data_IF_179282949896
#
_entry.id   IF_179282949896
#
_cell.length_a   1.000
_cell.length_b   1.000
_cell.length_c   1.000
_cell.angle_alpha   90.00
_cell.angle_beta   90.00
_cell.angle_gamma   90.00
#
_symmetry.space_group_name_H-M   'P 1'
#
loop_
_entity.id
_entity.type
_entity.pdbx_description
1 polymer ?
#
# COMPACT_ATOMS: atom_id res chain seq x y z
N UNK A 1 21.21 -10.84 34.04
CA UNK A 1 20.15 -10.06 33.34
C UNK A 1 19.39 -10.88 33.32
N UNK A 2 17.61 -10.49 33.38
CA UNK A 2 16.69 -11.25 33.01
C UNK A 2 16.40 -11.10 30.99
N UNK A 3 16.22 -12.22 30.39
CA UNK A 3 16.58 -12.44 28.88
C UNK A 3 14.91 -11.30 28.92
N UNK A 4 14.65 -10.42 28.15
CA UNK A 4 13.71 -9.63 27.72
C UNK A 4 13.01 -10.31 26.42
N UNK A 5 11.43 -10.07 26.26
CA UNK A 5 10.80 -11.10 25.40
C UNK A 5 10.45 -9.95 24.48
N UNK A 6 9.79 -9.99 23.41
CA UNK A 6 8.83 -9.02 22.73
C UNK A 6 8.17 -9.53 21.84
N UNK A 7 6.68 -9.32 22.26
CA UNK A 7 5.86 -10.42 21.32
C UNK A 7 4.63 -8.91 20.85
N UNK A 8 4.86 -7.58 20.28
CA UNK A 8 4.48 -7.21 19.80
C UNK A 8 4.84 -6.67 18.53
N UNK A 9 5.05 -8.07 17.77
CA UNK A 9 5.76 -7.69 16.56
C UNK A 9 4.01 -7.28 15.07
N UNK A 10 2.86 -7.34 16.01
CA UNK A 10 1.94 -6.82 14.89
C UNK A 10 2.35 -5.21 14.56
N UNK A 11 2.55 -4.78 15.89
CA UNK A 11 2.74 -3.19 15.78
C UNK A 11 3.60 -2.85 15.48
N UNK A 12 5.51 -3.10 15.38
CA UNK A 12 6.63 -3.39 14.43
C UNK A 12 7.41 -4.53 14.88
N UNK A 13 8.04 -4.39 13.92
CA UNK A 13 9.63 -5.92 14.23
C UNK A 13 10.56 -4.84 14.55
N UNK A 14 11.98 -5.72 14.92
CA UNK A 14 13.00 -5.09 15.10
C UNK A 14 13.42 -5.52 13.33
N UNK A 15 14.40 -4.59 13.20
CA UNK A 15 15.33 -4.64 12.07
C UNK A 15 15.88 -5.83 11.87
N UNK A 16 16.11 -6.64 10.85
CA UNK A 16 17.08 -8.04 10.96
C UNK A 16 18.35 -7.25 10.65
N UNK A 17 19.36 -7.83 11.15
CA UNK A 17 21.07 -7.48 11.40
C UNK A 17 21.68 -7.33 10.01
N UNK A 18 21.01 -8.13 8.95
CA UNK A 18 21.74 -8.45 7.96
C UNK A 18 21.01 -7.48 7.04
N UNK A 19 19.56 -7.02 7.08
CA UNK A 19 19.04 -5.55 6.80
C UNK A 19 19.55 -4.38 7.24
N UNK A 20 19.91 -4.33 8.33
CA UNK A 20 21.32 -3.06 8.62
C UNK A 20 22.14 -3.30 8.02
N UNK A 21 22.89 -4.27 7.73
CA UNK A 21 23.90 -4.22 7.20
C UNK A 21 24.12 -3.99 5.66
N UNK A 22 23.16 -4.41 5.01
CA UNK A 22 22.42 -3.99 3.68
C UNK A 22 22.44 -2.71 3.41
N UNK A 23 22.14 -1.49 4.39
CA UNK A 23 21.64 -0.67 4.34
C UNK A 23 23.00 0.46 4.49
N UNK A 24 23.56 0.19 5.26
CA UNK A 24 25.33 0.69 5.74
C UNK A 24 25.31 1.38 4.78
N UNK A 25 25.99 1.00 3.53
CA UNK A 25 26.37 1.57 2.54
C UNK A 25 26.05 2.66 1.94
N UNK A 26 24.84 2.74 2.02
CA UNK A 26 23.98 3.43 1.26
C UNK A 26 23.62 4.90 2.28
N UNK A 27 24.30 5.45 3.08
CA UNK A 27 24.33 6.23 3.96
C UNK A 27 25.70 7.38 3.55
N UNK A 28 26.86 6.57 3.20
CA UNK A 28 28.12 7.05 3.08
C UNK A 28 28.94 7.02 2.04
N UNK A 29 28.63 5.59 1.24
CA UNK A 29 29.03 5.00 0.25
C UNK A 29 28.76 5.25 -0.93
N UNK A 30 27.61 4.76 -0.90
CA UNK A 30 26.44 5.20 -2.35
C UNK A 30 25.53 6.01 -1.88
N UNK A 31 25.58 6.95 -1.90
CA UNK A 31 24.70 8.07 -0.88
C UNK A 31 24.38 9.45 -2.26
N UNK A 32 24.44 8.90 -3.40
CA UNK A 32 24.22 9.95 -4.31
C UNK A 32 22.72 9.84 -4.99
N UNK A 33 22.00 10.94 -5.02
CA UNK A 33 20.50 11.13 -5.64
C UNK A 33 20.29 10.35 -6.99
N UNK A 34 19.16 9.52 -6.71
CA UNK A 34 18.60 8.71 -7.83
C UNK A 34 18.39 9.32 -9.52
N UNK A 35 17.99 10.71 -9.04
CA UNK A 35 17.74 11.52 -10.55
C UNK A 35 19.30 12.13 -10.94
N UNK A 36 20.46 12.20 -10.61
CA UNK A 36 22.08 12.56 -10.65
C UNK A 36 22.32 11.77 -12.16
N UNK A 37 22.55 12.41 -13.26
CA UNK A 37 23.59 11.53 -14.20
C UNK A 37 24.58 11.46 -13.69
N UNK A 38 25.49 11.81 -13.06
CA UNK A 38 26.62 11.61 -12.66
C UNK A 38 27.01 9.90 -11.90
N UNK A 39 28.03 9.66 -11.69
CA UNK A 39 27.93 8.07 -11.57
C UNK A 39 27.43 7.65 -9.92
N UNK A 40 28.01 8.49 -8.96
CA UNK A 40 27.41 8.03 -8.10
C UNK A 40 25.49 8.29 -8.67
N UNK A 41 24.93 9.11 -8.46
CA UNK A 41 23.86 8.97 -9.04
C UNK A 41 23.04 7.45 -9.75
N UNK A 42 23.83 7.29 -10.51
CA UNK A 42 23.47 5.79 -11.33
C UNK A 42 23.56 5.05 -10.60
N UNK A 43 24.68 4.97 -9.67
CA UNK A 43 24.83 4.17 -8.62
C UNK A 43 23.37 3.55 -7.59
N UNK A 44 22.95 5.06 -7.38
CA UNK A 44 21.90 4.61 -6.23
C UNK A 44 20.71 4.88 -6.81
N UNK A 45 20.51 4.93 -8.23
CA UNK A 45 19.39 4.85 -9.05
C UNK A 45 19.39 3.49 -9.39
N UNK A 46 20.54 2.52 -9.59
CA UNK A 46 20.27 1.40 -9.51
C UNK A 46 19.75 0.20 -8.67
N UNK A 47 20.56 1.18 -7.30
CA UNK A 47 20.14 -0.15 -6.20
C UNK A 47 18.15 0.26 -6.19
N UNK A 48 18.02 1.21 -6.42
CA UNK A 48 16.16 2.00 -6.16
C UNK A 48 15.73 0.57 -7.10
N UNK A 49 15.93 0.85 -8.42
CA UNK A 49 15.31 0.16 -9.01
C UNK A 49 15.74 -1.77 -9.34
N UNK A 50 16.69 -1.46 -8.80
CA UNK A 50 16.81 -3.28 -8.17
C UNK A 50 15.77 -3.70 -6.67
N UNK A 51 15.97 -2.71 -5.96
CA UNK A 51 14.75 -2.59 -4.98
C UNK A 51 13.69 -2.61 -5.52
N UNK A 52 13.00 -2.05 -6.28
CA UNK A 52 11.75 -1.89 -6.84
C UNK A 52 11.07 -3.30 -7.59
N UNK A 53 12.30 -3.81 -8.52
CA UNK A 53 12.14 -5.30 -9.19
C UNK A 53 11.98 -6.21 -7.90
N UNK A 54 12.40 -6.25 -6.66
CA UNK A 54 11.92 -7.04 -5.99
C UNK A 54 10.89 -7.36 -5.50
N UNK A 55 10.52 -5.98 -4.90
CA UNK A 55 9.09 -5.94 -4.41
C UNK A 55 7.85 -6.00 -5.63
N UNK A 56 8.17 -5.51 -6.61
CA UNK A 56 7.06 -6.11 -7.64
C UNK A 56 6.81 -7.51 -7.98
N UNK A 57 8.08 -8.26 -8.12
CA UNK A 57 8.34 -9.66 -8.10
C UNK A 57 7.51 -10.31 -7.09
N UNK A 58 7.75 -9.71 -5.78
CA UNK A 58 7.40 -10.66 -4.50
C UNK A 58 5.75 -10.69 -4.64
N UNK A 59 4.78 -9.72 -5.45
CA UNK A 59 3.11 -9.72 -5.62
C UNK A 59 2.98 -9.66 -6.71
N UNK A 60 3.90 -10.18 -7.82
CA UNK A 60 3.72 -10.87 -9.18
C UNK A 60 3.20 -9.52 -9.80
N UNK A 61 3.38 -8.22 -10.00
CA UNK A 61 3.58 -6.96 -10.98
C UNK A 61 4.43 -6.72 -11.56
N UNK A 62 4.03 -5.68 -12.36
CA UNK A 62 5.56 -5.25 -13.60
C UNK A 62 6.37 -3.97 -12.43
N UNK A 63 7.91 -3.73 -12.57
CA UNK A 63 8.12 -3.26 -12.14
C UNK A 63 7.57 -1.39 -12.09
N UNK A 64 7.17 -1.11 -13.16
CA UNK A 64 6.52 0.01 -13.15
C UNK A 64 5.28 0.43 -12.80
N UNK A 65 4.51 -0.45 -11.91
CA UNK A 65 3.72 -0.44 -10.71
C UNK A 65 3.96 -0.07 -9.55
N UNK A 66 5.19 -0.54 -8.98
CA UNK A 66 5.37 0.30 -7.37
C UNK A 66 5.62 1.67 -7.21
N UNK A 67 5.35 1.98 -6.05
CA UNK A 67 5.87 3.49 -5.77
C UNK A 67 5.86 3.37 -4.72
N UNK A 68 7.44 4.16 -4.49
CA UNK A 68 7.90 4.00 -2.98
C UNK A 68 7.31 5.24 -2.08
N UNK A 69 7.58 4.41 -0.95
CA UNK A 69 6.18 5.88 0.05
C UNK A 69 7.27 5.36 1.09
N UNK A 70 6.31 6.64 2.30
CA UNK A 70 7.31 6.69 3.75
C UNK A 70 6.89 5.60 4.96
N UNK A 71 5.64 4.98 4.12
CA UNK A 71 4.86 3.71 4.92
C UNK A 71 3.80 3.43 4.55
N UNK A 72 3.49 2.86 5.43
CA UNK A 72 1.74 1.88 4.96
C UNK A 72 0.50 3.25 4.86
N UNK A 73 0.65 3.95 6.36
CA UNK A 73 0.12 5.56 6.21
C UNK A 73 -0.10 6.29 5.32
N UNK A 74 1.07 6.97 4.57
CA UNK A 74 1.11 7.12 3.34
C UNK A 74 1.03 6.50 1.94
N UNK A 75 1.06 5.70 2.26
CA UNK A 75 0.38 4.87 0.60
C UNK A 75 -1.25 4.47 0.60
N UNK A 76 -1.82 3.96 1.74
CA UNK A 76 -3.33 4.37 2.82
C UNK A 76 -3.93 5.99 2.53
N UNK A 77 -3.32 6.81 1.99
CA UNK A 77 -3.67 7.89 2.28
C UNK A 77 -3.77 8.54 0.89
N UNK A 78 -2.36 8.14 0.41
CA UNK A 78 -2.13 8.39 -1.80
C UNK A 78 -3.34 7.41 -2.19
N UNK A 79 -3.42 6.00 -1.92
CA UNK A 79 -4.76 5.21 -2.33
C UNK A 79 -6.33 6.07 -2.78
N UNK A 80 -6.33 5.99 -1.53
CA UNK A 80 -7.80 6.68 -1.35
C UNK A 80 -7.84 7.98 -1.68
N UNK A 81 -7.26 9.12 -1.26
CA UNK A 81 -6.98 10.40 -1.67
C UNK A 81 -6.89 10.66 -2.73
N UNK A 82 -5.82 10.29 -3.72
CA UNK A 82 -5.45 10.06 -5.14
C UNK A 82 -6.63 9.66 -5.67
N UNK A 83 -7.27 8.24 -5.47
CA UNK A 83 -8.80 8.27 -6.48
C UNK A 83 -9.67 8.74 -5.78
N UNK A 84 -9.79 9.07 -4.93
CA UNK A 84 -11.03 10.08 -4.61
C UNK A 84 -10.95 11.32 -5.92
N UNK A 85 -9.99 11.89 -5.65
CA UNK A 85 -9.50 13.41 -6.14
C UNK A 85 -9.93 13.23 -7.99
N UNK A 86 -9.23 11.76 -8.31
CA UNK A 86 -9.02 11.88 -9.83
C UNK A 86 -10.66 11.35 -10.05
N UNK A 87 -11.26 10.67 -9.47
CA UNK A 87 -12.74 10.57 -9.67
C UNK A 87 -14.11 11.56 -9.45
N UNK A 88 -13.74 12.42 -8.02
CA UNK A 88 -14.74 13.24 -8.28
C UNK A 88 -14.97 14.46 -9.20
N UNK A 89 -16.31 14.92 -8.99
CA UNK A 89 -17.31 14.64 -8.78
C UNK A 89 -18.08 13.25 -9.00
N UNK A 90 -17.53 13.14 -10.12
CA UNK A 90 -18.34 12.13 -11.58
C UNK A 90 -18.80 10.79 -10.28
N UNK A 91 -18.18 9.97 -9.67
CA UNK A 91 -17.85 9.11 -8.79
C UNK A 91 -17.59 9.51 -7.66
N UNK A 92 -18.17 9.06 -6.37
CA UNK A 92 -17.93 9.76 -5.22
C UNK A 92 -17.82 8.75 -3.55
N UNK A 93 -18.30 7.52 -4.16
CA UNK A 93 -18.48 6.20 -3.40
C UNK A 93 -17.65 5.53 -3.19
N UNK A 94 -16.88 5.02 -2.01
CA UNK A 94 -16.01 4.32 -1.46
C UNK A 94 -16.75 3.01 -0.70
N UNK A 95 -16.41 2.44 -0.49
CA UNK A 95 -16.56 0.59 0.15
C UNK A 95 -15.73 0.61 1.12
N UNK A 96 -15.68 -0.12 2.35
CA UNK A 96 -14.86 -0.65 3.21
C UNK A 96 -15.52 -1.12 4.18
N UNK A 97 -14.62 -1.95 5.13
CA UNK A 97 -14.33 -2.27 6.63
C UNK A 97 -14.98 -1.43 7.90
N UNK A 98 -15.58 -1.82 8.87
CA UNK A 98 -15.25 -1.50 10.08
C UNK A 98 -14.33 -1.56 10.99
N UNK A 99 -13.54 -2.32 10.24
CA UNK A 99 -12.12 -3.56 11.12
C UNK A 99 -10.66 -2.95 10.20
N UNK A 100 -11.01 -1.57 9.33
CA UNK A 100 -10.03 -1.34 8.48
C UNK A 100 -8.60 -0.70 9.90
N UNK A 101 -7.46 -0.53 9.64
CA UNK A 101 -6.65 -0.12 10.58
C UNK A 101 -7.38 1.68 10.45
N UNK A 102 -6.88 2.27 11.09
CA UNK A 102 -6.82 3.88 11.50
C UNK A 102 -6.94 4.57 10.38
N UNK A 103 -5.39 3.93 9.32
CA UNK A 103 -5.23 4.84 8.33
C UNK A 103 -6.12 4.66 7.07
N UNK A 104 -6.92 3.90 6.87
CA UNK A 104 -8.07 4.18 6.02
C UNK A 104 -9.11 4.35 7.11
N UNK A 105 -9.64 4.42 7.71
CA UNK A 105 -10.84 4.67 8.64
C UNK A 105 -10.83 6.28 8.63
N UNK A 106 -9.56 6.94 8.92
CA UNK A 106 -9.32 8.42 9.23
C UNK A 106 -9.63 9.30 8.29
N UNK A 107 -8.64 8.38 6.84
CA UNK A 107 -8.87 8.92 5.68
C UNK A 107 -10.23 9.14 4.90
N UNK A 108 -11.38 7.93 4.89
CA UNK A 108 -12.56 7.35 4.35
C UNK A 108 -13.14 8.85 5.48
N UNK A 109 -13.39 9.12 6.93
CA UNK A 109 -13.66 10.07 7.60
C UNK A 109 -13.32 11.36 7.17
N UNK A 110 -11.94 12.08 6.75
CA UNK A 110 -12.03 12.85 6.18
C UNK A 110 -12.25 13.08 4.61
N UNK A 111 -12.37 12.31 4.12
CA UNK A 111 -13.13 12.09 2.87
C UNK A 111 -14.14 12.66 2.41
N UNK A 112 -14.88 11.85 3.56
CA UNK A 112 -16.84 12.50 4.33
C UNK A 112 -16.92 13.72 4.03
N UNK A 113 -15.85 14.61 4.71
CA UNK A 113 -15.62 16.05 4.70
C UNK A 113 -15.37 17.00 3.43
N UNK A 114 -14.93 16.21 2.23
CA UNK A 114 -14.75 16.60 0.71
C UNK A 114 -15.79 15.86 0.11
N UNK A 115 -16.93 15.44 0.85
CA UNK A 115 -17.53 15.11 -0.08
C UNK A 115 -18.28 13.56 -0.89
N UNK A 116 -17.03 12.73 -0.40
CA UNK A 116 -17.29 11.59 -0.39
C UNK A 116 -18.45 10.83 0.31
N UNK A 117 -18.85 9.49 0.14
CA UNK A 117 -20.17 8.73 0.70
C UNK A 117 -18.83 7.54 0.81
N UNK A 118 -19.19 7.33 2.38
CA UNK A 118 -18.67 5.84 2.76
C UNK A 118 -19.65 4.86 3.39
N UNK A 119 -19.12 4.01 2.64
CA UNK A 119 -20.20 2.70 3.17
C UNK A 119 -19.26 1.80 3.95
N UNK A 120 -19.14 1.75 5.39
CA UNK A 120 -18.87 0.56 6.21
C UNK A 120 -19.40 -0.52 6.27
N UNK A 121 -18.79 -1.25 6.04
CA UNK A 121 -19.88 -2.86 6.17
C UNK A 121 -19.20 -3.77 7.79
N UNK A 122 -19.80 -4.20 8.08
CA UNK A 122 -19.95 -4.79 8.95
C UNK A 122 -19.43 -6.29 8.71
N UNK A 123 -18.35 -6.75 9.68
CA UNK A 123 -17.85 -8.11 9.52
C UNK A 123 -18.73 -9.49 10.53
N UNK A 124 -18.53 -10.58 10.17
CA UNK A 124 -18.94 -11.67 11.15
C UNK A 124 -18.04 -11.46 12.59
N UNK A 125 -18.55 -12.87 13.60
CA UNK A 125 -18.09 -12.70 15.04
C UNK A 125 -16.40 -12.99 14.47
N UNK A 126 -15.82 -14.10 13.45
CA UNK A 126 -14.75 -14.50 12.93
C UNK A 126 -13.53 -13.23 12.12
N UNK A 127 -14.48 -11.92 11.88
CA UNK A 127 -13.63 -10.71 11.14
C UNK A 127 -13.72 -10.63 9.53
N UNK A 128 -15.08 -11.67 9.11
CA UNK A 128 -14.84 -12.13 7.55
C UNK A 128 -16.37 -10.75 7.11
N UNK A 129 -16.30 -10.38 6.07
CA UNK A 129 -16.89 -8.85 5.24
C UNK A 129 -17.83 -10.32 4.08
N UNK A 130 -19.10 -9.91 4.22
CA UNK A 130 -19.69 -10.84 3.54
C UNK A 130 -19.71 -10.03 1.99
N UNK A 131 -19.31 -11.12 1.32
CA UNK A 131 -19.20 -10.89 -0.43
C UNK A 131 -21.06 -10.12 -0.94
N UNK A 132 -21.46 -10.66 -0.55
CA UNK A 132 -23.37 -10.38 -0.98
C UNK A 132 -23.57 -8.60 -0.15
N UNK A 133 -22.92 -8.55 1.29
CA UNK A 133 -22.86 -7.03 1.22
C UNK A 133 -22.18 -5.63 0.56
N UNK A 134 -21.09 -6.16 0.09
CA UNK A 134 -19.93 -5.51 -0.84
C UNK A 134 -20.98 -5.32 -1.71
N UNK A 135 -21.12 -6.59 -2.48
CA UNK A 135 -21.98 -6.74 -3.73
C UNK A 135 -23.68 -5.47 -4.01
N UNK A 136 -24.85 -5.87 -2.81
CA UNK A 136 -25.28 -4.74 -2.66
C UNK A 136 -24.83 -3.33 -1.98
N UNK A 137 -24.17 -2.86 -1.90
CA UNK A 137 -23.69 -1.76 -1.54
C UNK A 137 -22.63 -1.25 -2.58
N UNK A 138 -22.78 -2.14 -4.02
CA UNK A 138 -22.02 -0.99 -5.09
C UNK A 138 -23.50 -0.59 -5.54
N UNK A 139 -23.31 0.94 -6.08
CA UNK A 139 -23.67 1.80 -6.63
C UNK A 139 -23.16 2.33 -7.92
N UNK A 140 -23.78 2.96 -9.06
CA UNK A 140 -23.45 3.68 -10.39
C UNK A 140 -22.19 4.58 -9.83
N UNK A 141 -22.21 5.34 -8.41
CA UNK A 141 -21.19 6.09 -7.74
C UNK A 141 -19.96 5.53 -7.25
N UNK A 142 -20.16 4.53 -6.91
CA UNK A 142 -18.93 3.41 -6.32
C UNK A 142 -17.58 3.69 -7.49
N UNK A 143 -16.37 4.10 -6.96
CA UNK A 143 -15.01 3.43 -7.91
C UNK A 143 -14.24 3.20 -7.06
N UNK A 144 -14.27 2.69 -5.71
CA UNK A 144 -13.46 2.01 -4.47
C UNK A 144 -14.03 0.86 -3.94
N UNK A 145 -13.94 -0.32 -3.82
CA UNK A 145 -13.67 -1.24 -2.80
C UNK A 145 -12.28 -1.03 -2.14
N UNK A 146 -12.12 -0.80 -0.59
CA UNK A 146 -11.12 -0.66 -0.06
C UNK A 146 -11.26 -1.90 1.36
N UNK A 147 -10.47 -2.85 1.16
CA UNK A 147 -10.73 -3.81 2.30
C UNK A 147 -8.90 -4.50 2.58
N UNK A 148 -8.85 -4.48 4.06
CA UNK A 148 -7.55 -4.81 4.63
C UNK A 148 -7.53 -6.39 4.36
N UNK A 149 -6.44 -6.95 4.05
CA UNK A 149 -5.98 -7.88 3.74
C UNK A 149 -5.84 -9.23 4.66
N UNK A 150 -4.94 -8.60 5.76
CA UNK A 150 -4.40 -9.69 7.15
C UNK A 150 -5.33 -8.85 8.18
N UNK A 151 -6.02 -8.55 9.03
CA UNK A 151 -6.26 -7.73 10.29
C UNK A 151 -5.22 -7.54 11.38
N UNK A 152 -4.76 -6.72 11.79
CA UNK A 152 -3.87 -6.52 12.58
C UNK A 152 -3.73 -7.03 14.25
N UNK A 153 -5.19 -7.11 14.35
CA UNK A 153 -5.51 -7.10 15.79
C UNK A 153 -6.20 -8.68 16.00
N UNK A 154 -7.09 -9.00 15.14
CA UNK A 154 -7.85 -10.32 15.47
C UNK A 154 -7.28 -11.42 14.75
N UNK A 155 -6.47 -11.19 13.14
CA UNK A 155 -5.56 -12.51 12.50
C UNK A 155 -6.59 -12.61 11.40
N UNK A 156 -7.74 -12.13 11.03
CA UNK A 156 -8.36 -12.38 10.05
C UNK A 156 -7.89 -12.23 8.73
N UNK A 157 -7.56 -13.36 7.88
CA UNK A 157 -7.23 -12.94 5.99
C UNK A 157 -8.72 -13.49 5.41
N UNK A 158 -8.90 -12.04 4.56
CA UNK A 158 -9.87 -11.74 3.94
C UNK A 158 -9.97 -12.62 2.78
N UNK A 159 -11.07 -13.40 1.99
CA UNK A 159 -11.48 -13.62 0.23
C UNK A 159 -10.87 -12.73 -0.39
N UNK A 160 -10.03 -12.27 -0.59
CA UNK A 160 -9.26 -10.80 -1.54
C UNK A 160 -9.56 -11.53 -2.50
N UNK A 161 -9.54 -12.93 -3.10
CA UNK A 161 -9.82 -13.57 -4.47
C UNK A 161 -11.07 -13.32 -5.18
N UNK A 162 -11.85 -13.60 -4.42
CA UNK A 162 -13.26 -13.62 -4.27
C UNK A 162 -13.73 -12.05 -4.60
N UNK A 163 -13.75 -11.32 -3.08
CA UNK A 163 -13.97 -9.70 -3.52
C UNK A 163 -13.42 -9.09 -4.88
N UNK A 164 -11.97 -9.38 -4.97
CA UNK A 164 -11.55 -8.83 -6.56
C UNK A 164 -12.29 -9.43 -7.59
N UNK A 165 -12.87 -10.24 -7.62
CA UNK A 165 -13.51 -11.06 -8.60
C UNK A 165 -14.37 -9.93 -9.12
N UNK A 166 -15.53 -9.91 -7.69
CA UNK A 166 -16.61 -9.57 -7.87
C UNK A 166 -16.51 -7.86 -8.03
N UNK A 167 -15.51 -7.46 -7.27
CA UNK A 167 -14.74 -5.83 -8.13
C UNK A 167 -14.48 -5.77 -9.51
N UNK A 168 -14.05 -6.65 -10.21
CA UNK A 168 -13.57 -6.39 -11.58
C UNK A 168 -15.28 -7.04 -12.18
N UNK A 169 -16.20 -7.66 -11.96
CA UNK A 169 -17.20 -7.71 -12.75
C UNK A 169 -18.03 -6.70 -12.10
N UNK A 170 -17.73 -5.83 -11.52
CA UNK A 170 -18.82 -4.76 -11.26
C UNK A 170 -18.13 -3.38 -11.48
N UNK A 171 -16.78 -3.48 -12.21
CA UNK A 171 -16.23 -2.21 -13.21
C UNK A 171 -15.69 -1.47 -11.85
N UNK A 172 -15.57 -1.54 -10.62
CA UNK A 172 -14.99 -0.78 -9.81
C UNK A 172 -13.52 -1.38 -9.16
N UNK A 173 -12.73 -0.37 -8.99
CA UNK A 173 -11.24 -0.90 -8.55
C UNK A 173 -11.27 -0.94 -7.06
N UNK A 174 -10.29 -2.08 -6.86
CA UNK A 174 -10.08 -3.13 -5.58
C UNK A 174 -8.65 -2.40 -4.86
N UNK A 175 -8.54 -1.69 -3.99
CA UNK A 175 -7.68 -1.87 -3.08
C UNK A 175 -7.60 -2.74 -1.68
N UNK A 176 -6.54 -2.93 -1.44
CA UNK A 176 -6.26 -4.12 -0.13
C UNK A 176 -4.97 -3.29 0.64
N UNK A 177 -5.07 -3.31 1.74
CA UNK A 177 -3.92 -3.33 2.85
C UNK A 177 -2.94 -4.51 2.79
N UNK A 178 -1.93 -4.43 2.81
CA UNK A 178 -1.49 -6.19 2.85
C UNK A 178 -0.01 -5.53 4.20
N UNK A 179 -0.22 -4.15 4.51
CA UNK A 179 0.65 -3.96 5.39
C UNK A 179 1.32 -5.40 6.82
N UNK A 180 0.10 -6.12 7.14
CA UNK A 180 0.07 -7.04 8.26
C UNK A 180 0.39 -8.16 7.16
N UNK A 181 -0.07 -8.43 6.02
CA UNK A 181 -0.32 -9.61 5.48
C UNK A 181 0.89 -10.10 4.20
N UNK A 182 1.35 -8.73 3.92
CA UNK A 182 2.61 -8.67 2.94
C UNK A 182 4.28 -10.06 3.45
N UNK A 183 4.28 -10.70 2.37
CA UNK A 183 5.16 -11.60 2.75
C UNK A 183 4.86 -12.94 3.73
N UNK A 184 3.70 -13.09 4.34
CA UNK A 184 3.13 -13.98 5.25
C UNK A 184 2.04 -14.46 4.52
N UNK A 185 1.14 -13.68 3.59
CA UNK A 185 0.55 -14.59 2.81
C UNK A 185 0.60 -14.10 1.49
N UNK A 186 0.44 -15.26 0.60
CA UNK A 186 0.45 -14.70 -0.90
C UNK A 186 -0.48 -13.74 -1.69
N UNK A 187 0.73 -13.09 -2.43
CA UNK A 187 -0.03 -12.19 -2.83
C UNK A 187 0.33 -11.89 -4.39
N UNK A 188 -0.67 -12.21 -5.03
CA UNK A 188 -0.40 -12.19 -6.97
C UNK A 188 -1.98 -10.92 -7.28
N UNK A 189 -1.48 -10.23 -7.16
CA UNK A 189 -2.34 -8.85 -8.38
C UNK A 189 -3.06 -9.24 -9.12
N UNK A 190 -2.37 -9.87 -10.18
CA UNK A 190 -3.40 -10.24 -11.26
C UNK A 190 -4.39 -11.49 -10.99
N UNK A 191 -3.69 -12.28 -10.33
CA UNK A 191 -5.05 -13.60 -10.07
C UNK A 191 -5.84 -12.91 -8.91
N UNK A 192 -5.46 -12.19 -7.89
CA UNK A 192 -6.39 -11.57 -7.37
C UNK A 192 -7.45 -10.52 -7.42
N UNK A 193 -6.90 -9.67 -8.97
CA UNK A 193 -7.78 -8.42 -9.62
C UNK A 193 -7.65 -7.41 -8.51
N UNK A 194 -6.28 -7.24 -8.08
CA UNK A 194 -6.14 -6.02 -7.34
C UNK A 194 -5.76 -5.14 -8.12
N UNK A 195 -6.03 -3.99 -7.88
CA UNK A 195 -5.66 -2.59 -8.37
C UNK A 195 -4.85 -1.13 -8.07
N UNK A 196 -5.07 -1.79 -5.94
CA UNK A 196 -3.85 -1.40 -5.34
C UNK A 196 -3.71 -1.73 -4.38
N UNK A 197 -2.12 -1.52 -4.21
CA UNK A 197 -1.87 -2.62 -2.83
C UNK A 197 -0.97 -1.73 -1.87
N UNK A 198 -1.19 -1.38 -0.41
CA UNK A 198 -0.65 -1.22 0.52
C UNK A 198 0.50 -1.93 1.18
N UNK A 199 1.81 -1.56 1.42
CA UNK A 199 2.96 -2.41 1.76
C UNK A 199 3.60 -1.75 2.51
N UNK A 200 4.55 -1.92 4.05
CA UNK A 200 4.98 -1.62 4.22
C UNK A 200 6.49 -2.32 4.39
N UNK A 201 7.66 -1.92 5.15
CA UNK A 201 9.15 -2.49 5.40
C UNK A 201 8.85 -3.25 7.21
N UNK A 202 8.35 -2.38 8.18
CA UNK A 202 8.68 -2.08 9.41
C UNK A 202 8.02 -3.34 9.89
N UNK A 203 7.16 -4.31 9.34
CA UNK A 203 6.15 -5.37 9.76
C UNK A 203 7.14 -6.48 9.21
N UNK A 204 7.48 -6.51 8.40
CA UNK A 204 8.71 -7.61 7.71
C UNK A 204 10.45 -7.65 8.21
N UNK A 205 10.76 -7.42 9.14
CA UNK A 205 12.11 -6.63 9.72
C UNK A 205 12.45 -5.72 9.04
N UNK A 206 12.27 -5.12 8.09
CA UNK A 206 12.47 -3.84 7.33
C UNK A 206 12.60 -2.43 8.29
N UNK A 207 13.58 -1.48 8.00
CA UNK A 207 13.20 -0.09 8.35
C UNK A 207 11.97 0.29 8.83
N UNK A 208 11.78 1.53 9.65
CA UNK A 208 10.42 2.03 9.49
C UNK A 208 10.78 3.27 8.76
N UNK A 209 9.83 4.03 8.03
CA UNK A 209 9.99 5.11 7.46
C UNK A 209 10.34 4.91 5.36
N UNK A 210 9.48 3.11 5.69
CA UNK A 210 9.72 2.92 4.46
C UNK A 210 8.46 2.09 3.91
N UNK A 211 7.85 2.31 2.71
CA UNK A 211 6.70 1.28 1.97
C UNK A 211 6.53 1.75 0.80
N UNK A 212 5.44 0.62 0.37
CA UNK A 212 5.56 0.95 -1.35
C UNK A 212 3.57 0.70 -1.71
N UNK A 213 3.64 1.39 -2.42
CA UNK A 213 2.26 1.31 -2.90
C UNK A 213 2.14 0.84 -4.50
N UNK A 214 1.35 -0.43 -4.90
CA UNK A 214 0.90 -0.84 -6.25
C UNK A 214 0.12 -0.75 -6.48
N UNK A 215 0.36 0.21 -8.06
CA UNK A 215 -0.88 1.13 -9.06
C UNK A 215 -1.16 -0.23 -10.09
N UNK A 216 -1.96 -0.45 -10.33
CA UNK A 216 -2.09 -1.43 -11.46
C UNK A 216 -1.81 -0.10 -12.47
N UNK A 217 -1.42 -0.95 -13.44
CA UNK A 217 -1.08 0.28 -14.47
C UNK A 217 -2.32 0.73 -15.79
N UNK A 218 -2.61 1.77 -16.01
CA UNK A 218 -3.91 2.78 -16.58
C UNK A 218 -4.18 3.23 -15.32
N UNK A 219 -4.10 3.15 -14.48
CA UNK A 219 -4.97 3.66 -13.40
C UNK A 219 -4.50 5.19 -13.20
N UNK A 220 -5.67 5.80 -13.47
CA UNK A 220 -5.73 7.29 -12.90
C UNK A 220 -6.07 7.90 -11.86
N UNK A 221 -4.85 8.40 -11.19
CA UNK A 221 -4.60 8.65 -9.74
C UNK A 221 -3.73 10.21 -9.33
N UNK A 222 -4.64 10.84 -8.98
CA UNK A 222 -3.82 12.10 -8.71
C UNK A 222 -2.62 11.77 -7.72
N UNK A 223 -1.41 13.00 -8.17
CA UNK A 223 -0.27 12.49 -6.90
C UNK A 223 -0.69 12.96 -5.83
N UNK A 224 0.26 12.13 -5.01
CA UNK A 224 0.09 12.45 -3.72
C UNK A 224 1.14 13.57 -3.51
N UNK A 225 2.25 14.08 -4.00
CA UNK A 225 3.20 14.88 -3.62
C UNK A 225 3.62 15.74 -4.81
N UNK A 226 3.61 16.56 -5.10
CA UNK A 226 3.90 17.70 -6.17
C UNK A 226 5.26 18.32 -5.95
N UNK A 227 5.98 18.03 -6.63
CA UNK A 227 7.49 18.29 -6.88
C UNK A 227 8.34 18.18 -7.95
N UNK A 228 9.44 17.45 -7.69
CA UNK A 228 10.31 17.16 -8.74
C UNK A 228 9.72 15.69 -9.45
N UNK A 229 10.93 14.87 -10.42
CA UNK A 229 10.25 13.59 -11.56
C UNK A 229 10.02 12.56 -10.42
N UNK A 230 11.00 12.12 -9.19
CA UNK A 230 10.54 11.46 -8.14
C UNK A 230 9.36 10.52 -8.69
N UNK A 231 9.60 9.26 -8.32
CA UNK A 231 8.25 8.43 -8.31
C UNK A 231 7.33 8.32 -9.20
N UNK A 232 7.43 8.66 -10.74
CA UNK A 232 6.99 9.23 -12.08
C UNK A 232 5.83 10.31 -11.78
N UNK A 233 6.51 11.21 -11.07
CA UNK A 233 5.67 12.11 -10.50
C UNK A 233 4.43 12.10 -10.41
N UNK A 234 4.49 10.79 -9.39
CA UNK A 234 3.03 11.05 -8.27
C UNK A 234 3.19 10.77 -7.10
N UNK A 235 4.77 10.80 -6.42
CA UNK A 235 5.18 11.00 -5.43
C UNK A 235 6.98 11.64 -5.23
N UNK A 236 6.62 13.04 -5.45
CA UNK A 236 7.68 13.45 -5.28
C UNK A 236 8.15 13.83 -3.95
N UNK A 237 9.44 14.18 -3.88
CA UNK A 237 10.69 13.94 -3.17
C UNK A 237 11.68 12.75 -2.83
N UNK A 238 13.24 13.32 -2.84
CA UNK A 238 14.19 12.60 -2.56
C UNK A 238 14.09 11.38 -2.06
N UNK A 239 14.46 9.95 -2.82
CA UNK A 239 14.12 8.73 -2.27
C UNK A 239 14.83 8.37 -1.05
N UNK A 240 14.51 7.76 0.09
CA UNK A 240 15.14 7.23 1.35
C UNK A 240 15.75 6.03 0.41
N UNK A 241 17.03 6.00 -0.20
CA UNK A 241 17.86 4.53 -1.01
C UNK A 241 18.31 3.82 0.56
N UNK A 242 18.93 4.36 1.48
CA UNK A 242 19.36 3.64 2.52
C UNK A 242 17.80 2.54 3.23
N UNK A 243 16.56 2.87 3.23
CA UNK A 243 15.70 2.37 3.67
C UNK A 243 14.84 0.91 2.84
N UNK A 244 15.15 1.68 1.05
CA UNK A 244 14.46 1.37 0.69
C UNK A 244 15.17 -0.32 -0.25
#
# INVERSE_FOLDING_TARGET
>A
MRKRVYFDNASTTKVDEKVVREMLPYFSEIFGNASSQHDIGIKAKDVLERSRRIIAKSIKANIGEIIFTSGGTEANNFALKGLFFSNYPQKNHIITTKIEHDSILNVCRWLETQGAKITYLDVDEEGFVDIEDIKKSITDKTFLVSIINGNNEIGTIQDIEAIGKLCREKNVLFHTDACQSFTKVPINVGKQNLDLVTLNAHKIYGPKGVGALYIRDGIQITPFAHGGGHEKKLRSGTENIPGI
#
